data_IF_348969076265
#
_entry.id   IF_348969076265
#
_cell.length_a   1.000
_cell.length_b   1.000
_cell.length_c   1.000
_cell.angle_alpha   90.00
_cell.angle_beta   90.00
_cell.angle_gamma   90.00
#
_symmetry.space_group_name_H-M   'P 1'
#
loop_
_entity.id
_entity.type
_entity.pdbx_description
1 polymer ?
#
# COMPACT_ATOMS: atom_id res chain seq x y z
N UNK A 1 6.52 10.52 -4.54
CA UNK A 1 5.49 11.95 -4.04
C UNK A 1 4.09 12.01 -4.36
N UNK A 2 3.09 12.77 -3.46
CA UNK A 2 1.83 12.65 -3.39
C UNK A 2 0.95 13.41 -4.70
N UNK A 3 0.15 13.05 -5.47
CA UNK A 3 -0.48 13.45 -6.88
C UNK A 3 -0.25 15.06 -6.60
N UNK A 4 -1.02 15.50 -5.10
CA UNK A 4 -1.43 17.02 -4.70
C UNK A 4 -0.08 17.92 -4.87
N UNK A 5 1.43 17.29 -4.52
CA UNK A 5 2.24 17.81 -4.70
C UNK A 5 3.18 18.45 -6.24
N UNK A 6 2.56 17.50 -6.97
CA UNK A 6 2.84 17.24 -8.49
C UNK A 6 1.76 18.43 -8.74
N UNK A 7 0.64 17.95 -8.44
CA UNK A 7 -0.42 19.16 -9.00
C UNK A 7 -0.10 20.84 -8.63
N UNK A 8 0.75 20.87 -7.54
CA UNK A 8 1.11 22.30 -7.04
C UNK A 8 2.65 22.79 -7.91
N UNK A 9 3.22 22.09 -7.84
CA UNK A 9 4.38 22.24 -8.89
C UNK A 9 4.16 22.63 -10.62
N UNK A 10 3.07 21.75 -10.84
CA UNK A 10 2.21 22.38 -12.38
C UNK A 10 1.72 23.85 -12.05
N UNK A 11 0.71 23.85 -11.32
CA UNK A 11 0.03 24.84 -11.05
C UNK A 11 1.04 26.09 -10.93
N UNK A 12 2.22 25.98 -10.19
CA UNK A 12 3.09 27.17 -9.91
C UNK A 12 3.97 27.28 -10.87
N UNK A 13 4.15 26.55 -12.09
CA UNK A 13 4.91 26.51 -13.29
C UNK A 13 3.84 27.34 -14.18
N UNK A 14 2.37 26.84 -14.20
CA UNK A 14 1.76 27.90 -15.30
C UNK A 14 1.82 29.33 -14.51
N UNK A 15 2.00 29.10 -13.43
CA UNK A 15 2.09 31.00 -13.08
C UNK A 15 3.10 31.42 -13.25
N UNK A 16 4.17 30.59 -13.62
CA UNK A 16 5.43 31.33 -14.35
C UNK A 16 5.46 31.79 -15.94
N UNK A 17 4.56 30.90 -16.73
CA UNK A 17 4.50 30.67 -17.85
C UNK A 17 3.41 31.88 -18.33
N UNK A 18 2.45 32.09 -17.43
CA UNK A 18 1.29 33.16 -17.47
C UNK A 18 2.44 34.93 -17.40
N UNK A 19 3.27 34.55 -16.58
CA UNK A 19 4.13 35.85 -16.00
C UNK A 19 5.76 36.01 -17.56
N UNK A 20 5.07 34.98 -18.04
CA UNK A 20 6.08 35.17 -19.45
C UNK A 20 5.42 35.15 -20.82
N UNK A 21 3.87 35.13 -20.22
CA UNK A 21 2.76 35.70 -21.40
C UNK A 21 2.30 34.40 -22.42
N UNK A 22 3.04 33.74 -21.72
CA UNK A 22 2.56 31.78 -22.57
C UNK A 22 1.30 31.22 -22.05
N UNK A 23 0.38 32.35 -22.03
CA UNK A 23 -1.15 32.00 -21.67
C UNK A 23 -1.64 30.89 -22.16
N UNK A 24 -1.74 30.14 -23.51
CA UNK A 24 -2.21 28.80 -23.76
C UNK A 24 -1.62 27.80 -22.94
N UNK A 25 -0.66 27.92 -22.82
CA UNK A 25 0.44 27.10 -22.42
C UNK A 25 -0.20 27.02 -20.43
N UNK A 26 0.35 28.03 -19.84
CA UNK A 26 -0.01 28.26 -18.85
C UNK A 26 -2.06 27.79 -18.08
N UNK A 27 -2.75 27.63 -19.47
CA UNK A 27 -4.21 27.77 -19.20
C UNK A 27 -4.13 25.83 -19.49
N UNK A 28 -3.62 25.24 -20.13
CA UNK A 28 -3.72 23.58 -20.52
C UNK A 28 -2.72 22.88 -19.10
N UNK A 29 -1.67 23.53 -18.96
CA UNK A 29 -1.00 23.31 -17.43
C UNK A 29 -2.22 23.13 -16.67
N UNK A 30 -2.72 24.51 -16.31
CA UNK A 30 -3.83 24.68 -15.31
C UNK A 30 -5.45 23.74 -15.32
N UNK A 31 -5.12 22.90 -16.59
CA UNK A 31 -6.29 22.35 -16.44
C UNK A 31 -6.25 20.94 -16.11
N UNK A 32 -4.64 20.65 -16.72
CA UNK A 32 -4.24 19.38 -16.35
C UNK A 32 -4.06 18.79 -14.85
N UNK A 33 -3.38 20.04 -14.05
CA UNK A 33 -3.37 20.18 -12.60
C UNK A 33 -4.66 19.90 -11.90
N UNK A 34 -5.59 20.49 -12.05
CA UNK A 34 -7.21 20.89 -11.88
C UNK A 34 -7.42 19.18 -12.50
N UNK A 35 -7.78 18.38 -13.18
CA UNK A 35 -8.20 16.92 -13.43
C UNK A 35 -7.33 16.33 -12.57
N UNK A 36 -6.15 16.54 -12.03
CA UNK A 36 -5.61 15.63 -10.86
C UNK A 36 -6.14 15.85 -9.53
N UNK A 37 -6.56 16.85 -9.26
CA UNK A 37 -7.56 17.07 -8.01
C UNK A 37 -8.42 16.06 -7.39
N UNK A 38 -8.70 15.33 -8.26
CA UNK A 38 -9.86 13.70 -7.80
C UNK A 38 -9.27 12.80 -6.84
N UNK A 39 -7.77 12.66 -7.79
CA UNK A 39 -6.36 11.43 -6.61
C UNK A 39 -5.15 12.20 -5.81
N UNK A 40 -6.02 13.26 -5.71
CA UNK A 40 -4.55 13.90 -4.51
C UNK A 40 -4.05 13.49 -3.23
N UNK A 41 -4.53 12.60 -3.13
CA UNK A 41 -4.38 11.77 -1.59
C UNK A 41 -3.36 10.24 -2.62
N UNK A 42 -3.11 10.04 -3.51
CA UNK A 42 -2.46 8.90 -4.00
C UNK A 42 -1.22 9.28 -4.26
N UNK A 43 -0.33 8.34 -4.53
CA UNK A 43 1.30 8.27 -4.71
C UNK A 43 1.36 8.90 -6.42
N UNK A 44 2.50 9.06 -6.95
CA UNK A 44 2.45 9.12 -8.34
C UNK A 44 2.41 8.16 -8.83
N UNK A 45 3.38 7.04 -8.29
CA UNK A 45 3.25 5.50 -8.68
C UNK A 45 2.29 4.93 -8.74
N UNK A 46 1.20 5.05 -7.60
CA UNK A 46 -0.06 4.12 -7.58
C UNK A 46 -0.79 5.14 -8.96
N UNK A 47 -0.67 6.07 -8.97
CA UNK A 47 -1.67 6.90 -9.95
C UNK A 47 -1.37 6.54 -11.54
N UNK A 48 -0.03 6.23 -11.74
CA UNK A 48 0.90 5.62 -13.18
C UNK A 48 0.42 4.37 -12.89
N UNK A 49 0.04 3.74 -11.80
CA UNK A 49 -0.64 1.97 -12.68
C UNK A 49 -1.65 2.09 -12.66
N UNK A 50 -2.55 3.03 -12.62
CA UNK A 50 -4.18 3.63 -12.47
C UNK A 50 -4.18 3.54 -13.78
N UNK A 51 -3.27 4.56 -14.32
CA UNK A 51 -3.83 5.26 -15.84
C UNK A 51 -3.27 4.00 -16.48
N UNK A 52 -2.44 3.35 -16.58
CA UNK A 52 -1.81 2.22 -17.58
C UNK A 52 -3.24 1.26 -17.21
N UNK A 53 -3.43 1.31 -16.88
CA UNK A 53 -4.95 0.30 -16.65
C UNK A 53 -6.32 1.29 -16.98
N UNK A 54 -6.57 2.28 -17.27
CA UNK A 54 -8.20 2.92 -17.08
C UNK A 54 -8.35 2.70 -18.54
N UNK A 55 -9.40 1.99 -19.27
CA UNK A 55 -9.96 2.16 -20.38
C UNK A 55 -10.30 3.56 -20.80
N UNK A 56 -9.94 4.63 -21.61
CA UNK A 56 -10.13 5.98 -21.62
C UNK A 56 -10.65 5.99 -23.16
N UNK A 57 -12.14 6.86 -22.88
CA UNK A 57 -12.67 6.47 -24.41
C UNK A 57 -11.99 7.85 -25.39
N UNK A 58 -11.83 7.52 -26.25
CA UNK A 58 -11.41 8.93 -27.55
C UNK A 58 -12.65 9.87 -27.93
N UNK A 59 -11.65 11.10 -27.29
CA UNK A 59 -12.41 12.63 -27.40
C UNK A 59 -12.38 13.11 -28.74
N UNK A 60 -13.16 13.64 -29.15
CA UNK A 60 -12.82 14.39 -30.20
C UNK A 60 -12.38 16.11 -29.55
N UNK A 61 -12.06 16.25 -28.26
CA UNK A 61 -11.84 17.76 -28.21
C UNK A 61 -10.24 17.26 -28.44
N UNK A 62 -10.04 18.99 -28.76
CA UNK A 62 -8.11 19.15 -29.40
C UNK A 62 -7.34 19.41 -28.23
N UNK A 63 -7.82 19.27 -27.01
CA UNK A 63 -6.73 20.08 -26.35
C UNK A 63 -6.44 18.53 -25.97
N UNK A 64 -5.33 17.88 -26.25
CA UNK A 64 -4.49 16.47 -26.12
C UNK A 64 -3.49 16.25 -24.64
N UNK A 65 -3.02 15.33 -24.20
CA UNK A 65 -2.49 15.22 -23.46
C UNK A 65 -1.08 15.26 -23.68
N UNK A 66 -0.88 14.93 -24.98
CA UNK A 66 0.52 14.82 -25.90
C UNK A 66 1.64 16.33 -25.50
N UNK A 67 0.15 17.34 -25.73
CA UNK A 67 0.43 18.56 -25.61
C UNK A 67 1.12 19.34 -24.24
N UNK A 68 1.14 18.59 -23.09
CA UNK A 68 1.42 18.34 -22.17
C UNK A 68 2.93 18.19 -21.86
N UNK A 69 3.34 16.89 -22.63
CA UNK A 69 4.89 16.20 -22.44
C UNK A 69 5.83 17.62 -23.13
N UNK A 70 5.92 18.59 -23.26
CA UNK A 70 7.12 19.41 -23.69
C UNK A 70 6.90 20.12 -22.76
N UNK A 71 6.05 20.47 -22.02
CA UNK A 71 6.26 21.59 -20.68
C UNK A 71 6.20 21.06 -19.48
N UNK A 72 5.74 19.80 -19.25
CA UNK A 72 6.81 19.17 -18.13
C UNK A 72 8.19 18.43 -18.38
N UNK A 73 8.29 18.14 -19.80
CA UNK A 73 9.37 17.59 -19.43
C UNK A 73 10.71 19.02 -19.41
N UNK A 74 10.17 20.38 -19.46
CA UNK A 74 11.05 21.76 -19.24
C UNK A 74 10.63 21.90 -18.01
N UNK A 75 10.02 21.58 -17.26
CA UNK A 75 9.85 21.96 -16.12
C UNK A 75 10.72 20.66 -15.22
N UNK A 76 10.80 18.72 -16.01
CA UNK A 76 12.00 18.41 -15.28
C UNK A 76 13.43 18.44 -15.75
N UNK A 77 13.52 19.14 -16.71
CA UNK A 77 15.36 19.82 -16.47
C UNK A 77 15.20 21.12 -15.90
N UNK A 78 14.34 22.14 -15.39
CA UNK A 78 14.23 22.97 -14.69
C UNK A 78 14.91 22.82 -13.74
N UNK A 79 14.38 21.50 -13.09
CA UNK A 79 14.31 20.39 -12.02
C UNK A 79 15.82 19.63 -11.59
N UNK A 80 16.16 19.20 -12.70
CA UNK A 80 17.26 18.31 -12.61
C UNK A 80 18.64 19.58 -12.12
N UNK A 81 18.51 20.63 -12.07
CA UNK A 81 19.49 21.57 -11.71
C UNK A 81 19.70 22.10 -10.41
N UNK A 82 18.50 22.08 -9.59
CA UNK A 82 17.98 22.71 -8.51
C UNK A 82 17.12 21.54 -7.22
N UNK A 83 16.62 21.15 -8.28
CA UNK A 83 15.40 19.97 -7.64
C UNK A 83 15.87 18.49 -6.67
N UNK A 84 15.29 18.56 -5.83
CA UNK A 84 14.90 16.89 -5.25
C UNK A 84 14.97 15.62 -6.16
N UNK A 85 16.35 14.92 -6.23
CA UNK A 85 16.01 13.77 -7.53
C UNK A 85 14.95 12.51 -7.26
N UNK A 86 13.88 12.60 -6.11
CA UNK A 86 12.86 12.17 -6.05
C UNK A 86 11.29 13.00 -6.72
N UNK A 87 11.43 13.89 -6.58
CA UNK A 87 10.41 15.08 -7.35
C UNK A 87 10.84 14.87 -8.84
N UNK A 88 11.75 15.14 -9.08
CA UNK A 88 12.34 14.66 -10.69
C UNK A 88 11.82 13.19 -11.09
N UNK A 89 12.40 12.54 -10.10
CA UNK A 89 11.96 10.87 -10.35
C UNK A 89 10.28 10.81 -10.71
N UNK A 90 9.88 11.28 -9.50
CA UNK A 90 8.13 11.29 -9.93
C UNK A 90 7.58 12.03 -11.06
N UNK A 91 8.23 13.23 -11.36
CA UNK A 91 7.77 14.25 -12.66
C UNK A 91 8.01 13.30 -13.91
N UNK A 92 9.37 12.56 -13.72
CA UNK A 92 9.60 11.71 -15.34
C UNK A 92 8.21 10.70 -15.49
N UNK A 93 8.07 9.59 -14.09
CA UNK A 93 6.80 8.70 -14.44
C UNK A 93 5.06 9.38 -14.80
N UNK A 94 5.22 10.43 -14.14
CA UNK A 94 3.88 11.53 -14.60
C UNK A 94 4.14 11.74 -15.86
N UNK A 95 4.90 11.95 -16.55
CA UNK A 95 5.52 12.17 -17.96
C UNK A 95 5.46 11.45 -18.74
N UNK A 96 5.80 10.13 -18.33
CA UNK A 96 5.80 8.50 -19.23
C UNK A 96 4.36 8.53 -19.76
N UNK A 97 3.17 8.48 -18.32
CA UNK A 97 1.81 8.43 -18.41
C UNK A 97 1.57 9.50 -19.86
N UNK A 98 1.75 10.47 -19.38
CA UNK A 98 1.31 11.54 -20.20
C UNK A 98 1.73 11.24 -22.29
N UNK A 99 2.96 10.77 -22.47
CA UNK A 99 3.44 9.95 -23.46
C UNK A 99 2.80 9.06 -23.95
N UNK A 100 2.39 8.22 -22.69
CA UNK A 100 2.10 6.76 -23.50
C UNK A 100 0.27 7.35 -24.00
N UNK A 101 0.14 8.15 -23.23
CA UNK A 101 -2.18 8.62 -23.03
C UNK A 101 -1.64 9.41 -23.78
N UNK A 102 -0.77 10.12 -25.11
CA UNK A 102 -0.76 11.18 -25.61
C UNK A 102 -1.73 11.84 -26.57
N UNK A 103 -2.65 10.67 -27.03
CA UNK A 103 -3.87 10.99 -27.71
C UNK A 103 -5.12 11.29 -27.24
N UNK A 104 -4.92 11.08 -25.91
CA UNK A 104 -6.21 11.66 -25.20
C UNK A 104 -6.32 12.79 -24.77
N UNK A 105 -7.99 13.74 -25.08
CA UNK A 105 -8.00 15.02 -24.85
C UNK A 105 -7.76 15.27 -23.04
N UNK A 106 -7.41 16.13 -22.39
CA UNK A 106 -7.98 16.32 -21.47
C UNK A 106 -8.57 16.07 -20.19
N UNK A 107 -9.76 16.79 -21.06
CA UNK A 107 -11.22 16.83 -20.18
C UNK A 107 -11.62 14.68 -20.55
N UNK A 108 -11.54 13.97 -21.45
CA UNK A 108 -11.59 12.63 -20.97
C UNK A 108 -10.64 12.09 -20.12
N UNK A 109 -9.25 12.78 -19.93
CA UNK A 109 -8.50 12.08 -18.87
C UNK A 109 -9.01 12.04 -17.44
N UNK A 110 -9.54 13.34 -17.12
CA UNK A 110 -9.97 13.76 -16.25
C UNK A 110 -11.63 13.16 -15.80
N UNK A 111 -12.06 13.03 -16.35
CA UNK A 111 -13.75 12.17 -16.30
C UNK A 111 -13.16 10.83 -16.10
N UNK A 112 -12.10 9.87 -16.78
CA UNK A 112 -11.85 8.66 -16.62
C UNK A 112 -10.93 8.76 -14.92
N UNK A 113 -10.80 9.42 -14.60
CA UNK A 113 -9.80 10.02 -13.16
C UNK A 113 -10.67 9.93 -12.44
N UNK A 114 -11.54 10.61 -12.51
CA UNK A 114 -13.24 11.11 -11.43
C UNK A 114 -13.99 9.90 -11.76
N UNK A 115 -13.96 8.66 -12.64
CA UNK A 115 -14.76 7.69 -12.87
C UNK A 115 -14.35 6.56 -11.91
N UNK A 116 -12.78 6.26 -11.96
CA UNK A 116 -11.99 5.80 -11.47
C UNK A 116 -12.14 5.75 -9.74
N UNK A 117 -11.90 7.38 -9.17
CA UNK A 117 -12.26 7.91 -8.05
C UNK A 117 -13.18 7.78 -7.45
N UNK A 118 -14.79 7.67 -8.54
CA UNK A 118 -16.15 7.18 -7.53
C UNK A 118 -16.07 6.15 -7.72
N UNK A 119 -15.54 5.19 -8.53
CA UNK A 119 -15.79 3.34 -8.36
C UNK A 119 -15.21 2.96 -7.70
N UNK A 120 -13.57 3.45 -7.18
CA UNK A 120 -12.75 3.42 -5.99
C UNK A 120 -13.64 4.05 -4.30
N UNK A 121 -14.66 5.11 -4.73
CA UNK A 121 -15.59 5.33 -3.44
C UNK A 121 -16.48 4.44 -2.89
N UNK A 122 -16.77 3.92 -4.39
CA UNK A 122 -18.23 2.73 -4.11
C UNK A 122 -17.26 1.82 -4.14
N UNK A 123 -17.39 1.37 -3.23
CA UNK A 123 -16.40 0.08 -2.20
C UNK A 123 -16.86 -0.79 -3.36
N UNK A 124 -15.38 -1.23 -4.03
CA UNK A 124 -15.06 -2.15 -4.61
C UNK A 124 -14.97 -2.98 -3.33
N UNK A 125 -15.65 -4.27 -3.60
CA UNK A 125 -15.37 -5.81 -2.17
C UNK A 125 -13.67 -5.21 -2.31
N UNK A 126 -12.69 -5.21 -1.64
CA UNK A 126 -11.57 -5.51 -1.71
C UNK A 126 -11.20 -7.01 -2.12
N UNK A 127 -10.71 -7.35 -2.89
CA UNK A 127 -10.30 -8.71 -3.87
C UNK A 127 -10.59 -9.82 -2.15
N UNK A 128 -11.23 -10.23 -2.33
CA UNK A 128 -11.66 -11.01 -0.67
C UNK A 128 -10.37 -11.42 -0.21
N UNK A 129 -9.84 -11.21 1.04
CA UNK A 129 -9.51 -11.67 1.66
C UNK A 129 -9.92 -13.63 1.63
N UNK A 130 -8.64 -14.56 1.13
CA UNK A 130 -9.47 -15.62 0.72
C UNK A 130 -10.43 -15.87 2.23
N UNK A 131 -11.66 -16.33 2.23
CA UNK A 131 -12.47 -16.39 3.67
C UNK A 131 -11.43 -17.10 3.95
N UNK A 132 -11.71 -16.73 5.38
CA UNK A 132 -10.82 -17.57 6.53
C UNK A 132 -11.00 -18.67 6.64
N UNK A 133 -10.08 -19.75 6.64
CA UNK A 133 -10.43 -21.15 6.61
C UNK A 133 -10.43 -21.68 8.01
N UNK A 134 -11.93 -21.21 8.77
CA UNK A 134 -11.76 -21.68 9.94
C UNK A 134 -11.78 -22.81 10.63
N UNK A 135 -11.80 -24.30 9.77
CA UNK A 135 -11.07 -25.46 10.23
C UNK A 135 -9.53 -25.89 10.14
N UNK A 136 -9.40 -24.89 9.00
CA UNK A 136 -7.48 -24.65 9.36
C UNK A 136 -7.39 -24.32 11.10
N UNK A 137 -7.74 -23.37 10.93
CA UNK A 137 -7.57 -21.92 12.52
C UNK A 137 -7.98 -23.39 13.40
N UNK A 138 -8.66 -24.20 13.44
CA UNK A 138 -9.78 -25.27 14.19
C UNK A 138 -8.52 -26.01 15.12
N UNK A 139 -8.12 -26.74 13.16
CA UNK A 139 -7.03 -27.63 13.81
C UNK A 139 -5.85 -27.30 13.97
N UNK A 140 -4.93 -26.18 14.07
CA UNK A 140 -4.33 -25.79 14.40
C UNK A 140 -4.17 -25.38 15.58
N UNK A 141 -5.21 -24.57 16.13
CA UNK A 141 -5.41 -24.25 17.49
C UNK A 141 -5.45 -25.43 18.86
N UNK A 142 -6.17 -26.60 18.24
CA UNK A 142 -6.02 -27.55 19.77
C UNK A 142 -4.76 -28.47 19.13
N UNK A 143 -4.05 -28.57 18.27
CA UNK A 143 -2.84 -28.53 18.58
C UNK A 143 -1.57 -28.02 19.17
N UNK A 144 -1.94 -26.73 19.10
CA UNK A 144 -1.44 -25.62 19.55
C UNK A 144 -1.58 -26.10 20.98
N UNK A 145 -2.64 -25.83 21.73
CA UNK A 145 -3.15 -26.08 22.99
C UNK A 145 -2.45 -27.69 23.61
N UNK A 146 -2.83 -28.70 22.59
CA UNK A 146 -1.83 -30.01 23.25
C UNK A 146 -0.54 -29.88 23.46
N UNK A 147 -0.34 -29.00 22.50
CA UNK A 147 1.92 -28.72 22.68
C UNK A 147 2.07 -27.86 23.57
N UNK A 148 1.05 -27.43 24.31
CA UNK A 148 1.44 -25.99 25.47
C UNK A 148 2.15 -26.74 26.81
N UNK A 149 3.39 -26.52 26.98
CA UNK A 149 4.14 -26.67 27.61
C UNK A 149 5.34 -27.58 27.88
N UNK A 150 4.70 -28.05 25.96
CA UNK A 150 6.05 -29.46 25.72
C UNK A 150 7.02 -28.39 24.74
N UNK A 151 8.42 -28.11 24.80
CA UNK A 151 8.86 -26.87 23.79
C UNK A 151 9.40 -28.01 22.72
N UNK A 152 9.67 -29.13 22.58
CA UNK A 152 9.77 -29.63 21.33
C UNK A 152 8.59 -29.73 20.20
N UNK A 153 7.25 -30.69 20.95
CA UNK A 153 6.17 -30.39 20.23
C UNK A 153 5.73 -29.04 19.75
N UNK A 154 5.75 -27.81 20.53
CA UNK A 154 5.47 -26.39 20.54
C UNK A 154 5.91 -26.19 19.23
N UNK A 155 7.47 -26.32 19.09
CA UNK A 155 8.59 -25.68 18.48
C UNK A 155 8.72 -26.62 17.06
N UNK A 156 7.81 -27.96 16.67
CA UNK A 156 7.92 -28.40 15.57
C UNK A 156 6.45 -27.66 15.13
N UNK A 157 5.18 -28.18 15.71
CA UNK A 157 4.14 -27.44 15.20
C UNK A 157 4.13 -25.76 15.11
N UNK A 158 5.25 -24.93 15.36
CA UNK A 158 5.65 -23.82 15.13
C UNK A 158 6.24 -23.61 13.68
N UNK A 159 7.24 -24.80 13.20
CA UNK A 159 7.99 -24.51 12.18
C UNK A 159 7.00 -25.10 10.94
N UNK A 160 6.00 -25.75 11.49
CA UNK A 160 4.69 -26.31 10.38
C UNK A 160 3.86 -24.94 10.08
N UNK A 161 3.10 -24.66 11.28
CA UNK A 161 2.41 -23.41 10.74
C UNK A 161 3.46 -22.05 9.74
N UNK A 162 4.79 -21.85 10.39
CA UNK A 162 5.45 -21.19 9.31
C UNK A 162 5.96 -21.55 8.28
N UNK A 163 5.73 -22.70 8.15
CA UNK A 163 6.21 -23.61 6.49
C UNK A 163 4.74 -23.84 5.71
N UNK A 164 3.63 -23.50 6.14
CA UNK A 164 2.51 -23.53 5.85
C UNK A 164 1.86 -22.72 4.59
N UNK A 165 1.87 -22.59 3.49
CA UNK A 165 1.40 -21.31 2.86
C UNK A 165 -0.15 -21.57 2.64
N UNK A 166 -0.90 -22.20 3.23
CA UNK A 166 -2.43 -22.32 3.65
C UNK A 166 -2.82 -21.45 4.81
N UNK A 167 -1.75 -21.19 5.82
CA UNK A 167 -1.62 -19.94 6.75
C UNK A 167 -1.27 -18.80 6.50
N UNK A 168 -2.51 -17.97 5.79
CA UNK A 168 -2.33 -16.53 5.54
C UNK A 168 -2.07 -15.54 6.35
N UNK A 169 -2.41 -14.47 6.54
CA UNK A 169 -1.78 -13.09 7.50
C UNK A 169 -3.27 -13.31 8.33
N UNK A 170 -4.29 -13.53 7.41
CA UNK A 170 -5.73 -13.60 8.42
C UNK A 170 -6.11 -14.78 9.45
N UNK A 171 -5.40 -16.05 9.02
CA UNK A 171 -5.48 -17.08 9.72
C UNK A 171 -4.44 -16.89 11.42
N UNK A 172 -3.48 -16.60 10.98
CA UNK A 172 -2.17 -16.34 11.71
C UNK A 172 -2.76 -15.13 12.58
N UNK A 173 -3.55 -14.42 12.15
CA UNK A 173 -3.84 -13.02 13.14
C UNK A 173 -5.14 -13.81 13.89
N UNK A 174 -6.10 -14.72 13.59
CA UNK A 174 -6.71 -15.48 14.18
C UNK A 174 -6.26 -16.55 15.01
N UNK A 175 -5.52 -17.47 14.96
CA UNK A 175 -4.67 -18.31 15.57
C UNK A 175 -4.27 -17.44 16.98
N UNK A 176 -3.57 -16.58 16.51
CA UNK A 176 -2.81 -15.72 17.72
C UNK A 176 -4.15 -14.84 18.49
N UNK A 177 -4.91 -14.64 18.40
CA UNK A 177 -6.13 -13.75 18.62
C UNK A 177 -6.66 -14.58 20.11
N UNK A 178 -7.38 -16.32 18.98
CA UNK A 178 -7.79 -17.17 19.74
C UNK A 178 -6.48 -17.78 21.17
N UNK A 179 -5.46 -17.93 20.99
CA UNK A 179 -4.55 -18.35 21.66
C UNK A 179 -4.41 -17.40 22.94
N UNK A 180 -4.02 -16.40 22.23
CA UNK A 180 -3.49 -14.94 23.38
C UNK A 180 -4.23 -14.31 23.77
N UNK A 181 -5.76 -13.97 23.20
CA UNK A 181 -6.36 -12.93 23.25
C UNK A 181 -6.51 -11.59 22.00
N UNK A 182 -7.13 -10.93 22.35
CA UNK A 182 -7.35 -9.82 20.97
C UNK A 182 -6.36 -9.66 20.49
N UNK A 183 -5.55 -9.96 19.00
CA UNK A 183 -5.07 -9.58 18.28
C UNK A 183 -5.13 -8.62 17.20
N UNK A 184 -4.41 -7.08 16.97
CA UNK A 184 -5.02 -5.75 16.08
C UNK A 184 -4.91 -6.51 15.02
N UNK A 185 -6.23 -6.48 13.96
CA UNK A 185 -6.29 -7.44 12.73
C UNK A 185 -5.34 -6.57 11.66
N UNK A 186 -4.26 -5.77 11.92
CA UNK A 186 -3.70 -4.54 10.93
C UNK A 186 -2.48 -5.68 11.28
N UNK A 187 -2.07 -6.63 12.14
CA UNK A 187 -1.06 -7.07 12.47
C UNK A 187 -0.38 -8.26 11.18
N UNK A 188 0.50 -8.36 10.75
CA UNK A 188 1.72 -8.93 9.89
C UNK A 188 1.04 -9.96 10.19
N UNK A 189 1.54 -11.46 9.24
CA UNK A 189 1.70 -13.42 9.51
C UNK A 189 3.13 -13.08 10.54
N UNK A 190 4.23 -12.76 10.44
CA UNK A 190 5.50 -12.86 10.90
C UNK A 190 5.13 -12.47 12.72
N UNK A 191 4.83 -11.14 13.18
CA UNK A 191 4.34 -10.93 14.06
C UNK A 191 3.23 -11.46 14.82
N UNK A 192 2.22 -11.94 14.40
CA UNK A 192 1.33 -12.73 14.88
C UNK A 192 1.84 -13.94 15.39
N UNK A 193 2.50 -14.61 14.51
CA UNK A 193 3.01 -15.44 14.94
C UNK A 193 4.34 -15.94 16.00
N UNK A 194 5.32 -15.04 15.91
CA UNK A 194 5.79 -14.69 16.99
C UNK A 194 5.52 -14.45 18.00
N UNK A 195 4.02 -13.61 18.47
CA UNK A 195 3.14 -13.65 19.85
C UNK A 195 3.05 -15.47 20.29
N UNK A 196 2.84 -15.94 19.24
CA UNK A 196 2.41 -17.36 19.77
C UNK A 196 3.72 -18.07 20.52
N UNK A 197 4.99 -17.69 19.58
CA UNK A 197 5.92 -18.51 20.49
C UNK A 197 6.72 -17.90 21.40
N UNK A 198 6.39 -16.44 21.92
CA UNK A 198 6.35 -15.52 22.91
C UNK A 198 5.85 -15.85 24.12
N UNK A 199 4.59 -16.73 23.98
CA UNK A 199 3.33 -16.85 25.06
C UNK A 199 4.43 -18.05 25.34
N UNK A 200 4.62 -19.02 24.72
CA UNK A 200 5.45 -20.45 24.87
C UNK A 200 6.43 -20.51 26.13
N UNK A 201 7.28 -19.61 25.27
CA UNK A 201 8.77 -19.18 25.61
C UNK A 201 8.45 -19.04 27.31
N UNK A 202 7.17 -17.62 27.73
CA UNK A 202 7.26 -16.87 29.23
C UNK A 202 6.24 -18.14 30.02
N UNK A 203 5.65 -19.28 29.35
CA UNK A 203 5.31 -20.56 29.90
C UNK A 203 6.56 -21.40 30.89
N UNK A 204 7.17 -22.14 29.57
CA UNK A 204 8.46 -22.57 29.77
C UNK A 204 9.45 -21.77 30.49
N UNK A 205 9.94 -20.49 30.51
CA UNK A 205 10.52 -19.51 31.51
C UNK A 205 9.96 -19.73 33.17
N UNK A 206 8.63 -19.89 32.90
CA UNK A 206 8.00 -19.82 34.45
C UNK A 206 8.12 -21.26 35.10
N UNK A 207 7.99 -22.58 34.54
CA UNK A 207 8.64 -23.65 34.56
C UNK A 207 9.25 -24.39 35.39
N UNK A 208 10.43 -23.56 34.38
CA UNK A 208 11.64 -23.32 35.29
C UNK A 208 12.60 -22.73 36.21
N UNK A 209 11.71 -21.90 36.45
CA UNK A 209 11.61 -21.22 37.39
C UNK A 209 11.20 -21.60 38.83
N UNK A 210 9.93 -22.19 38.34
CA UNK A 210 9.25 -22.75 39.58
C UNK A 210 9.70 -24.26 40.01
N UNK A 211 10.34 -24.87 39.35
CA UNK A 211 11.25 -26.33 39.38
C UNK A 211 12.58 -25.67 40.14
N UNK A 212 13.27 -24.84 39.90
CA UNK A 212 14.36 -24.29 40.38
C UNK A 212 14.02 -23.95 42.14
N UNK A 213 13.14 -23.39 42.18
CA UNK A 213 12.24 -22.89 43.29
C UNK A 213 12.23 -24.36 44.24
N UNK A 214 11.23 -25.19 43.79
CA UNK A 214 10.88 -26.54 44.65
C UNK A 214 12.35 -27.30 44.86
N UNK A 215 13.53 -27.21 43.80
CA UNK A 215 14.29 -28.23 43.95
C UNK A 215 15.65 -27.47 45.34
N UNK A 216 15.53 -26.28 45.48
CA UNK A 216 16.08 -25.39 46.60
C UNK A 216 15.41 -25.60 47.83
N UNK A 217 14.28 -26.08 47.95
CA UNK A 217 13.72 -25.72 49.67
C UNK A 217 14.04 -27.34 50.27
N UNK A 218 14.86 -27.16 51.44
CA UNK A 218 15.33 -28.35 52.12
C UNK A 218 14.07 -28.37 52.58
N UNK A 219 13.49 -29.78 52.79
CA UNK A 219 12.68 -30.28 53.36
C UNK A 219 13.00 -29.86 55.47
N UNK A 220 12.27 -29.29 55.67
CA UNK A 220 12.50 -28.71 57.47
C UNK A 220 11.22 -29.54 58.27
#
# INVERSE_FOLDING_TARGET
>A
MKVATAALALARYADALERAEAFAAAARLRAFAEALQPVRSESISRFADVCSRLSLPHSSDPERLGELAPLIEALVQLLEEVGKPEIVGDLRRLLAVIRERGDISIGGFATAVRKHVASASKGQPRKGAAPMDRSLVDGYLKRLEAALGDDAAFRDLFREIDGDKRVTRVEAVELASRFLGPTPPATSRPKALQRLLHRHQKLMDFKRSSESIRRGRPAA
#
